data_IF_186243743766
#
_entry.id   IF_186243743766
#
_cell.length_a   1.000
_cell.length_b   1.000
_cell.length_c   1.000
_cell.angle_alpha   90.00
_cell.angle_beta   90.00
_cell.angle_gamma   90.00
#
_symmetry.space_group_name_H-M   'P 1'
#
loop_
_entity.id
_entity.type
_entity.pdbx_description
1 polymer ?
#
# COMPACT_ATOMS: atom_id res chain seq x y z
N UNK A 1 -6.16 -18.17 -0.10
CA UNK A 1 -5.50 -16.98 -0.14
C UNK A 1 -3.95 -17.11 -1.19
N UNK A 2 -3.64 -16.57 -1.81
CA UNK A 2 -2.15 -16.62 -1.78
C UNK A 2 -0.94 -15.84 -0.94
N UNK A 3 -0.45 -16.50 -0.18
CA UNK A 3 0.58 -15.81 0.21
C UNK A 3 1.44 -14.91 -0.21
N UNK A 4 2.11 -15.84 -1.11
CA UNK A 4 3.27 -15.00 -1.91
C UNK A 4 2.66 -13.60 -2.39
N UNK A 5 1.41 -13.41 -3.61
CA UNK A 5 0.52 -12.71 -3.79
C UNK A 5 0.38 -11.43 -2.66
N UNK A 6 -0.28 -11.93 -1.89
CA UNK A 6 -0.56 -11.26 -0.56
C UNK A 6 1.08 -10.50 0.34
N UNK A 7 2.02 -10.93 -0.05
CA UNK A 7 2.89 -10.15 0.49
C UNK A 7 3.51 -9.06 -0.87
N UNK A 8 3.54 -9.43 -1.89
CA UNK A 8 3.52 -9.07 -3.22
C UNK A 8 2.19 -7.33 -2.86
N UNK A 9 1.56 -7.73 -2.62
CA UNK A 9 0.45 -6.40 -2.72
C UNK A 9 0.64 -5.70 -1.43
N UNK A 10 1.29 -5.81 0.02
CA UNK A 10 1.47 -5.49 0.96
C UNK A 10 2.72 -4.78 0.62
N UNK A 11 3.94 -5.10 -0.20
CA UNK A 11 4.86 -4.25 -0.29
C UNK A 11 4.21 -3.21 -1.52
N UNK A 12 3.84 -3.14 -2.66
CA UNK A 12 3.16 -2.36 -3.18
C UNK A 12 2.54 -1.01 -2.11
N UNK A 13 1.82 -1.78 -1.14
CA UNK A 13 1.35 -0.86 -0.21
C UNK A 13 2.18 0.07 -0.43
N UNK A 14 3.11 -0.51 0.72
CA UNK A 14 4.32 -0.31 1.55
C UNK A 14 4.89 1.24 0.84
N UNK A 15 5.35 0.73 -0.52
CA UNK A 15 5.63 1.67 -1.66
C UNK A 15 5.20 2.84 -2.26
N UNK A 16 3.47 2.79 -1.74
CA UNK A 16 2.87 3.86 -1.73
C UNK A 16 2.44 5.02 -0.93
N UNK A 17 2.87 4.62 0.02
CA UNK A 17 2.37 5.06 1.62
C UNK A 17 2.67 6.42 1.39
N UNK A 18 1.73 7.24 1.81
CA UNK A 18 1.63 8.85 1.88
C UNK A 18 1.10 9.28 0.35
N UNK A 19 0.39 8.39 -0.74
CA UNK A 19 0.35 8.98 -2.04
C UNK A 19 -0.74 8.55 -2.28
N UNK A 20 -1.56 8.86 -3.29
CA UNK A 20 -3.23 8.58 -4.17
C UNK A 20 -2.66 7.03 -3.98
N UNK A 21 -3.96 6.46 -3.96
CA UNK A 21 -4.29 5.27 -4.16
C UNK A 21 -4.88 5.12 -5.46
N UNK A 22 -4.30 4.32 -6.69
CA UNK A 22 -4.74 4.11 -8.09
C UNK A 22 -5.15 2.51 -7.87
N UNK A 23 -6.07 1.84 -7.40
CA UNK A 23 -6.64 0.67 -7.39
C UNK A 23 -6.20 -0.03 -8.95
N UNK A 24 -6.47 0.50 -9.92
CA UNK A 24 -5.95 0.15 -11.08
C UNK A 24 -4.51 -0.26 -11.44
N UNK A 25 -3.75 0.85 -11.41
CA UNK A 25 -2.34 0.15 -11.72
C UNK A 25 -1.82 -0.73 -10.06
N UNK A 26 -2.54 -0.45 -9.13
CA UNK A 26 -2.08 -1.68 -7.93
C UNK A 26 -2.57 -2.94 -8.52
N UNK A 27 -4.06 -3.05 -9.24
CA UNK A 27 -3.96 -4.43 -9.69
C UNK A 27 -3.19 -4.72 -10.59
N UNK A 28 -2.97 -4.12 -11.71
CA UNK A 28 -1.88 -4.67 -12.90
C UNK A 28 -0.75 -4.91 -11.84
N UNK A 29 0.10 -4.01 -11.40
CA UNK A 29 1.32 -4.25 -10.48
C UNK A 29 1.51 -5.54 -9.74
N UNK A 30 0.29 -5.73 -9.13
CA UNK A 30 -0.20 -7.11 -8.52
C UNK A 30 -0.21 -8.46 -9.51
N UNK A 31 -0.73 -8.15 -10.58
CA UNK A 31 -1.46 -9.40 -11.43
C UNK A 31 -2.79 -9.95 -10.62
N UNK A 32 -3.39 -9.03 -9.73
CA UNK A 32 -4.72 -9.77 -9.37
C UNK A 32 -6.37 -8.96 -9.78
N UNK A 33 -7.35 -8.85 -9.47
CA UNK A 33 -8.16 -8.13 -10.21
C UNK A 33 -8.93 -7.15 -9.39
N UNK A 34 -9.30 -6.12 -9.95
CA UNK A 34 -9.43 -4.92 -9.05
C UNK A 34 -10.65 -5.15 -7.70
N UNK A 35 -11.23 -5.94 -8.08
CA UNK A 35 -12.21 -6.76 -6.57
C UNK A 35 -11.00 -7.20 -5.73
N UNK A 36 -10.16 -7.91 -6.06
CA UNK A 36 -9.58 -8.75 -5.07
C UNK A 36 -8.42 -7.26 -4.05
N UNK A 37 -8.22 -6.62 -5.48
CA UNK A 37 -7.56 -5.39 -4.51
C UNK A 37 -8.13 -4.48 -3.55
N UNK A 38 -9.82 -4.15 -3.96
CA UNK A 38 -10.33 -3.76 -2.98
C UNK A 38 -10.60 -4.34 -1.93
N UNK A 39 -11.05 -5.79 -1.64
CA UNK A 39 -11.38 -6.26 -0.93
C UNK A 39 -9.81 -7.25 -0.01
N UNK A 40 -8.43 -6.82 -0.55
CA UNK A 40 -7.65 -7.11 0.68
C UNK A 40 -7.09 -5.53 1.34
N UNK A 41 -7.62 -4.38 0.34
CA UNK A 41 -7.41 -3.12 0.99
C UNK A 41 -8.62 -3.53 1.99
N UNK A 42 -9.48 -3.86 2.25
CA UNK A 42 -10.30 -3.86 3.43
C UNK A 42 -9.96 -4.76 4.33
N UNK A 43 -9.48 -5.73 3.63
CA UNK A 43 -8.91 -6.24 4.80
C UNK A 43 -7.67 -6.10 5.95
N UNK A 44 -6.48 -5.13 5.13
CA UNK A 44 -5.65 -4.47 5.81
C UNK A 44 -6.54 -3.23 6.88
N UNK A 45 -7.28 -2.74 6.05
CA UNK A 45 -8.20 -1.42 7.30
C UNK A 45 -8.80 -1.69 8.22
N UNK A 46 -9.71 -3.37 7.98
CA UNK A 46 -10.10 -3.72 9.47
C UNK A 46 -9.46 -4.36 10.07
N UNK A 47 -7.75 -4.76 9.79
CA UNK A 47 -6.78 -5.24 10.48
C UNK A 47 -6.43 -3.90 11.85
N UNK A 48 -6.32 -2.71 11.00
CA UNK A 48 -5.80 -1.84 11.65
C UNK A 48 -4.30 -1.62 11.15
N UNK A 49 -3.95 -2.03 9.69
CA UNK A 49 -2.57 -2.52 9.60
C UNK A 49 -2.70 -1.07 8.52
N UNK A 50 -3.47 -0.81 7.93
CA UNK A 50 -3.47 0.61 7.08
C UNK A 50 -4.84 1.43 7.67
N UNK A 51 -4.73 2.67 7.26
CA UNK A 51 -5.64 3.26 7.04
C UNK A 51 -5.25 4.41 5.95
N UNK A 52 -7.37 4.92 5.21
CA UNK A 52 -6.86 5.93 4.05
C UNK A 52 -7.36 7.21 4.41
N UNK A 53 -6.71 8.42 3.96
CA UNK A 53 -6.96 9.74 4.31
C UNK A 53 -7.90 10.58 2.66
N UNK A 54 -9.07 10.15 3.37
CA UNK A 54 -9.84 10.99 2.29
C UNK A 54 -9.59 12.27 2.01
N UNK A 55 -9.76 12.88 0.47
CA UNK A 55 -10.01 14.16 0.10
C UNK A 55 -10.31 14.90 1.03
N UNK A 56 -9.68 15.89 1.15
CA UNK A 56 -10.72 17.06 1.68
C UNK A 56 -11.48 17.99 1.01
N UNK A 57 -13.04 17.90 1.38
CA UNK A 57 -13.94 18.29 0.51
C UNK A 57 -14.08 19.67 0.51
N UNK A 58 -13.07 20.82 1.41
CA UNK A 58 -13.34 22.10 1.04
C UNK A 58 -12.44 22.91 0.31
N UNK A 59 -12.12 22.27 -0.68
CA UNK A 59 -11.72 22.97 -2.11
C UNK A 59 -13.10 22.67 -3.23
N UNK A 60 -13.60 24.05 -3.26
CA UNK A 60 -15.13 24.06 -3.83
C UNK A 60 -14.73 24.30 -5.15
N UNK A 61 -13.87 25.34 -5.65
CA UNK A 61 -13.90 25.42 -7.27
C UNK A 61 -13.20 24.74 -8.02
N UNK A 62 -12.38 23.17 -7.77
CA UNK A 62 -11.63 22.57 -8.44
C UNK A 62 -12.32 21.15 -8.44
N UNK A 63 -11.81 20.17 -9.41
CA UNK A 63 -11.94 18.94 -9.36
C UNK A 63 -11.66 18.22 -8.24
N UNK A 64 -12.76 17.63 -7.74
CA UNK A 64 -12.72 16.96 -6.58
C UNK A 64 -11.69 15.69 -6.49
N UNK A 65 -10.56 15.35 -6.01
CA UNK A 65 -9.99 14.29 -6.59
C UNK A 65 -10.12 13.37 -5.26
N UNK A 66 -10.80 11.87 -5.97
CA UNK A 66 -11.32 11.00 -4.88
C UNK A 66 -10.65 9.95 -4.50
N UNK A 67 -9.34 9.84 -4.83
CA UNK A 67 -8.65 8.77 -4.55
C UNK A 67 -8.25 9.02 -2.71
N UNK A 68 -8.27 8.37 -2.38
CA UNK A 68 -7.64 8.81 -0.63
C UNK A 68 -6.22 8.36 -0.91
N UNK A 69 -5.32 8.79 0.29
CA UNK A 69 -4.34 8.27 0.52
C UNK A 69 -4.12 7.39 1.45
N UNK A 70 -3.09 6.56 1.12
CA UNK A 70 -3.08 5.31 2.07
C UNK A 70 -1.79 5.63 3.01
N UNK A 71 -1.46 5.46 4.41
CA UNK A 71 -0.83 5.06 5.47
C UNK A 71 -0.58 3.86 6.34
N UNK A 72 0.21 3.76 6.73
CA UNK A 72 -0.04 2.71 7.48
C UNK A 72 0.33 3.16 8.98
N UNK A 73 -0.50 2.31 9.49
CA UNK A 73 -0.88 2.60 11.09
C UNK A 73 0.73 2.45 11.77
N UNK A 74 1.42 1.30 11.40
CA UNK A 74 3.06 1.32 11.87
C UNK A 74 4.08 1.91 10.86
N UNK A 75 4.45 3.31 10.93
CA UNK A 75 5.68 3.13 9.72
C UNK A 75 6.77 2.46 10.08
N UNK A 76 7.27 2.02 11.02
CA UNK A 76 8.29 0.45 10.96
C UNK A 76 8.03 -0.39 10.16
N UNK A 77 6.60 -1.45 10.57
CA UNK A 77 5.86 -2.17 9.60
C UNK A 77 5.92 -2.04 7.98
N UNK A 78 6.04 -0.49 7.71
CA UNK A 78 5.89 -0.18 6.24
C UNK A 78 7.36 0.04 5.49
N UNK A 79 8.16 0.41 6.56
CA UNK A 79 9.98 -0.06 6.34
C UNK A 79 10.36 -1.07 6.04
N UNK A 80 10.09 -2.31 7.23
CA UNK A 80 10.08 -3.26 7.28
C UNK A 80 10.02 -4.16 5.93
N UNK A 81 8.51 -3.80 5.24
CA UNK A 81 7.99 -4.26 4.44
C UNK A 81 8.73 -4.02 2.95
N UNK A 82 9.27 -2.51 2.88
CA UNK A 82 10.05 -2.26 1.71
C UNK A 82 11.78 -2.92 1.74
N UNK A 83 12.02 -2.92 3.01
CA UNK A 83 13.23 -3.91 3.26
C UNK A 83 13.64 -4.95 3.20
N UNK A 84 12.15 -5.68 2.88
CA UNK A 84 12.38 -6.80 2.42
C UNK A 84 12.51 -6.81 0.74
N UNK A 85 12.79 -6.06 0.25
CA UNK A 85 13.49 -6.26 -0.94
C UNK A 85 14.65 -5.60 -1.17
N UNK A 86 15.11 -4.71 -0.24
CA UNK A 86 16.39 -4.49 -0.17
C UNK A 86 17.39 -5.41 0.41
N UNK A 87 16.89 -5.66 1.51
CA UNK A 87 17.64 -6.73 2.74
C UNK A 87 18.24 -7.54 1.89
N UNK A 88 17.74 -8.36 0.58
CA UNK A 88 18.10 -9.75 -0.07
C UNK A 88 19.60 -9.26 -0.36
N UNK A 89 19.24 -7.66 -1.33
CA UNK A 89 21.00 -6.88 -1.26
C UNK A 89 22.05 -6.41 -0.22
N UNK A 90 21.30 -6.39 0.44
CA UNK A 90 21.58 -5.47 2.03
C UNK A 90 22.12 -6.86 2.96
N UNK A 91 21.79 -8.13 2.45
CA UNK A 91 22.14 -9.87 3.17
C UNK A 91 23.68 -9.57 3.17
N UNK A 92 23.83 -8.93 1.96
CA UNK A 92 25.38 -9.27 1.98
C UNK A 92 25.83 -8.27 2.40
N UNK A 93 26.09 -7.52 2.81
CA UNK A 93 26.60 -6.11 3.54
C UNK A 93 26.67 -6.71 4.93
N UNK A 94 27.76 -6.07 5.29
CA UNK A 94 28.33 -6.08 6.70
C UNK A 94 27.50 -5.35 7.76
N UNK A 95 26.60 -4.92 7.61
CA UNK A 95 26.36 -3.91 8.16
C UNK A 95 24.85 -4.53 8.31
N UNK A 96 24.31 -4.68 9.12
CA UNK A 96 23.15 -5.24 9.16
C UNK A 96 23.22 -4.97 10.52
#
# INVERSE_FOLDING_TARGET
MNTSLFTKFLRICAGRTSQLINLSAISIECGIELKTVQSWLAVLESSYIIFMLKPHHANFNKRLVKSPKLYFYDTGLACSLLGITTSRELSLSPFR
#
